data_IF_065042982661
#
_entry.id   IF_065042982661
#
_cell.length_a   1.000
_cell.length_b   1.000
_cell.length_c   1.000
_cell.angle_alpha   90.00
_cell.angle_beta   90.00
_cell.angle_gamma   90.00
#
_symmetry.space_group_name_H-M   'P 1'
#
loop_
_entity.id
_entity.type
_entity.pdbx_description
1 polymer ?
#
# COMPACT_ATOMS: atom_id res chain seq x y z
N UNK A 1 13.52 -8.79 -4.15
CA UNK A 1 12.22 -8.91 -2.94
C UNK A 1 12.91 -8.43 -1.44
N UNK A 2 13.41 -8.31 -0.91
CA UNK A 2 13.93 -7.68 0.41
C UNK A 2 14.08 -6.41 0.37
N UNK A 3 14.67 -5.59 -0.12
CA UNK A 3 14.80 -4.55 -0.61
C UNK A 3 13.58 -3.57 -0.70
N UNK A 4 12.75 -4.36 -1.38
CA UNK A 4 11.11 -3.78 -1.75
C UNK A 4 10.85 -3.56 -0.26
N UNK A 5 10.49 -4.63 0.40
CA UNK A 5 9.92 -5.01 1.60
C UNK A 5 10.64 -3.90 2.73
N UNK A 6 11.64 -3.79 2.84
CA UNK A 6 12.25 -2.82 3.97
C UNK A 6 11.93 -1.32 2.94
N UNK A 7 11.79 -1.19 1.86
CA UNK A 7 11.44 -0.17 1.36
C UNK A 7 9.57 0.38 1.85
N UNK A 8 8.75 -0.59 1.49
CA UNK A 8 7.21 -0.41 1.84
C UNK A 8 7.20 -0.33 3.66
N UNK A 9 7.73 -1.33 4.07
CA UNK A 9 7.58 -1.11 6.02
C UNK A 9 8.30 -0.12 6.39
N UNK A 10 9.71 0.69 5.80
CA UNK A 10 9.79 2.02 5.86
C UNK A 10 8.90 2.63 6.03
N UNK A 11 8.17 2.92 4.54
CA UNK A 11 7.32 4.21 3.98
C UNK A 11 6.12 4.16 4.94
N UNK A 12 5.39 2.64 5.01
CA UNK A 12 4.12 2.56 5.56
C UNK A 12 4.41 3.01 7.08
N UNK A 13 5.16 3.10 7.57
CA UNK A 13 5.33 2.77 9.13
C UNK A 13 5.41 4.67 9.41
N UNK A 14 6.13 5.20 8.25
CA UNK A 14 6.58 6.85 8.44
C UNK A 14 5.14 7.41 7.69
N UNK A 15 4.17 6.69 7.03
CA UNK A 15 3.36 7.99 6.54
C UNK A 15 2.15 7.27 7.90
N UNK A 16 1.71 6.22 8.55
CA UNK A 16 1.29 5.75 10.12
C UNK A 16 1.77 6.45 10.84
N UNK A 17 3.13 6.94 11.66
CA UNK A 17 2.99 7.48 12.42
C UNK A 17 2.95 9.32 12.09
N UNK A 18 3.20 9.74 10.79
CA UNK A 18 2.16 11.07 10.07
C UNK A 18 1.11 11.36 10.71
N UNK A 19 0.20 9.80 10.30
CA UNK A 19 -1.25 10.11 10.07
C UNK A 19 -1.83 10.07 11.92
N UNK A 20 -1.60 8.72 12.53
CA UNK A 20 -1.68 9.09 14.11
C UNK A 20 -1.20 10.56 14.84
N UNK A 21 -0.12 11.33 14.35
CA UNK A 21 0.30 12.84 15.08
C UNK A 21 -0.85 13.41 14.68
N UNK A 22 -0.87 13.93 13.40
CA UNK A 22 -1.85 14.65 12.75
C UNK A 22 -3.42 14.53 13.41
N UNK A 23 -4.05 13.08 13.41
CA UNK A 23 -5.02 12.64 13.81
C UNK A 23 -5.13 13.46 15.61
N UNK A 24 -4.26 12.93 16.04
CA UNK A 24 -4.57 13.25 17.76
C UNK A 24 -4.23 14.65 17.82
N UNK A 25 -3.33 15.56 17.13
CA UNK A 25 -3.55 16.52 17.11
C UNK A 25 -5.07 17.56 16.42
N UNK A 26 -5.87 17.13 15.60
CA UNK A 26 -6.94 17.75 15.12
C UNK A 26 -7.99 17.33 15.93
N UNK A 27 -7.86 15.98 16.93
CA UNK A 27 -8.86 15.95 17.76
C UNK A 27 -9.12 16.56 18.92
N UNK A 28 -7.78 16.97 19.24
CA UNK A 28 -7.49 17.92 20.62
C UNK A 28 -8.04 19.15 19.96
N UNK A 29 -7.73 19.62 19.09
CA UNK A 29 -8.51 20.68 18.42
C UNK A 29 -9.56 21.50 17.94
N UNK A 30 -10.30 19.48 18.01
CA UNK A 30 -11.76 19.38 17.87
C UNK A 30 -12.04 19.59 16.11
N UNK A 31 -10.96 19.42 15.44
CA UNK A 31 -11.10 19.47 13.91
C UNK A 31 -11.61 18.12 13.25
N UNK A 32 -12.55 17.44 13.60
CA UNK A 32 -12.73 16.20 13.05
C UNK A 32 -12.57 15.90 11.84
N UNK A 33 -13.37 17.02 11.02
CA UNK A 33 -12.91 17.46 9.34
C UNK A 33 -11.77 17.18 8.69
N UNK A 34 -10.91 17.60 9.42
CA UNK A 34 -8.81 17.28 9.18
C UNK A 34 -8.92 16.16 9.45
N UNK A 35 -9.85 15.11 10.41
CA UNK A 35 -9.10 13.66 10.57
C UNK A 35 -9.66 12.83 9.57
N UNK A 36 -10.32 13.20 9.13
CA UNK A 36 -11.26 12.60 7.69
C UNK A 36 -10.42 12.50 7.04
N UNK A 37 -10.77 14.15 6.50
CA UNK A 37 -9.38 14.59 5.39
C UNK A 37 -7.67 13.64 5.11
N UNK A 38 -6.73 13.52 6.25
CA UNK A 38 -5.96 13.12 6.52
C UNK A 38 -6.10 11.28 6.49
N UNK A 39 -7.21 11.00 6.96
CA UNK A 39 -6.98 9.36 6.60
C UNK A 39 -7.38 8.95 5.00
N UNK A 40 -8.04 9.74 3.92
CA UNK A 40 -8.25 9.53 2.77
C UNK A 40 -6.97 9.84 2.17
N UNK A 41 -6.51 10.66 2.38
CA UNK A 41 -5.24 11.15 1.65
C UNK A 41 -4.35 9.72 1.92
N UNK A 42 -3.93 9.64 3.40
CA UNK A 42 -3.10 8.25 3.75
C UNK A 42 -3.68 7.15 3.46
N UNK A 43 -4.86 6.94 2.57
CA UNK A 43 -5.32 5.74 2.12
C UNK A 43 -4.60 5.96 0.43
N UNK A 44 -4.85 6.96 -0.06
CA UNK A 44 -4.42 7.02 -1.26
C UNK A 44 -2.74 6.49 -1.60
N UNK A 45 -2.30 7.24 -0.65
CA UNK A 45 -0.94 7.05 -0.44
C UNK A 45 -0.43 5.77 -0.53
N UNK A 46 -1.15 5.06 0.35
CA UNK A 46 -0.75 3.60 0.57
C UNK A 46 -1.19 3.05 -0.52
N UNK A 47 -2.06 2.74 -1.43
CA UNK A 47 -2.71 2.59 -2.93
C UNK A 47 -1.12 3.20 -3.79
N UNK A 48 -0.94 4.22 -4.00
CA UNK A 48 0.30 4.77 -4.82
C UNK A 48 1.39 4.17 -4.69
N UNK A 49 1.77 3.63 -2.93
CA UNK A 49 2.92 3.00 -2.51
C UNK A 49 3.22 1.13 -2.97
N UNK A 50 2.08 1.07 -3.13
CA UNK A 50 1.53 -0.74 -3.76
C UNK A 50 2.09 -0.26 -5.93
N UNK A 51 1.48 0.34 -5.92
CA UNK A 51 1.54 1.23 -7.70
C UNK A 51 3.51 1.00 -7.97
N UNK A 52 3.85 2.09 -6.84
CA UNK A 52 5.04 2.26 -7.18
C UNK A 52 5.95 1.05 -7.19
N UNK A 53 5.82 -0.12 -6.10
CA UNK A 53 6.76 -1.19 -5.77
C UNK A 53 6.27 -2.21 -7.23
N UNK A 54 5.09 -2.71 -7.80
CA UNK A 54 5.02 -3.01 -9.44
C UNK A 54 5.70 -2.22 -10.26
N UNK A 55 6.11 -1.36 -10.32
CA UNK A 55 6.86 -0.06 -11.31
C UNK A 55 8.16 -0.43 -11.12
N UNK A 56 8.94 -0.49 -10.07
CA UNK A 56 9.95 -1.08 -9.43
C UNK A 56 10.20 -2.23 -9.87
N UNK A 57 9.42 -3.70 -9.84
CA UNK A 57 9.30 -4.89 -10.32
C UNK A 57 9.85 -4.90 -11.61
N UNK A 58 8.52 -3.95 -12.31
CA UNK A 58 8.43 -3.78 -14.22
C UNK A 58 9.91 -3.74 -14.46
N UNK A 59 10.82 -2.25 -13.68
CA UNK A 59 11.77 -1.84 -13.74
C UNK A 59 12.97 -2.67 -13.73
N UNK A 60 12.71 -3.81 -12.89
CA UNK A 60 13.57 -4.56 -12.57
C UNK A 60 13.90 -6.06 -13.69
N UNK A 61 12.63 -6.04 -14.20
CA UNK A 61 12.20 -7.03 -15.01
C UNK A 61 12.64 -6.72 -16.33
N UNK A 62 12.62 -5.47 -16.82
CA UNK A 62 13.20 -4.85 -17.96
C UNK A 62 14.94 -4.84 -17.73
N UNK A 63 15.41 -4.28 -16.73
CA UNK A 63 16.83 -4.07 -16.87
C UNK A 63 17.37 -5.30 -16.88
N UNK A 64 16.75 -6.43 -16.39
CA UNK A 64 17.51 -7.66 -16.35
C UNK A 64 17.43 -8.17 -18.05
N UNK A 65 16.65 -8.04 -18.99
CA UNK A 65 16.47 -8.03 -20.63
C UNK A 65 15.09 -9.30 -20.03
N UNK A 66 14.35 -9.54 -19.43
CA UNK A 66 13.60 -10.67 -19.06
C UNK A 66 12.28 -10.34 -20.43
N UNK A 67 11.80 -9.21 -20.08
CA UNK A 67 11.31 -8.49 -21.17
C UNK A 67 11.63 -7.12 -21.63
N UNK A 68 11.01 -7.30 -22.94
CA UNK A 68 11.45 -6.18 -24.03
C UNK A 68 10.40 -4.62 -23.75
N UNK A 69 9.53 -5.94 -23.45
CA UNK A 69 7.95 -4.63 -23.53
C UNK A 69 7.87 -3.89 -22.37
N UNK A 70 7.88 -2.45 -22.43
CA UNK A 70 7.36 -1.75 -21.03
C UNK A 70 6.14 -2.29 -19.99
N UNK A 71 5.40 -1.97 -20.98
CA UNK A 71 3.77 -2.40 -20.86
C UNK A 71 3.22 -4.04 -20.47
N UNK A 72 4.12 -4.26 -21.24
CA UNK A 72 4.38 -6.34 -20.85
C UNK A 72 4.59 -6.29 -19.46
N UNK A 73 5.98 -5.94 -19.39
CA UNK A 73 6.65 -6.07 -18.00
C UNK A 73 5.59 -5.56 -16.39
N UNK A 74 5.03 -4.43 -17.32
CA UNK A 74 3.82 -4.05 -15.76
C UNK A 74 3.28 -4.61 -15.55
N UNK A 75 2.14 -4.94 -16.81
CA UNK A 75 0.98 -6.18 -16.55
C UNK A 75 1.57 -6.97 -16.16
N UNK A 76 2.90 -7.82 -16.15
CA UNK A 76 3.07 -9.32 -15.43
C UNK A 76 3.25 -9.35 -14.22
N UNK A 77 4.34 -7.78 -13.71
CA UNK A 77 4.39 -7.55 -12.38
C UNK A 77 3.10 -7.29 -11.48
N UNK A 78 2.71 -7.00 -11.87
CA UNK A 78 1.29 -6.22 -11.24
C UNK A 78 0.45 -7.53 -10.62
N UNK A 79 0.23 -8.37 -12.34
CA UNK A 79 -0.67 -9.78 -11.95
C UNK A 79 0.65 -10.42 -10.90
N UNK A 80 1.31 -10.63 -10.83
CA UNK A 80 2.59 -11.69 -9.97
C UNK A 80 1.97 -10.75 -8.93
N UNK A 81 2.30 -9.64 -8.42
CA UNK A 81 1.88 -8.89 -7.28
C UNK A 81 0.54 -8.85 -6.63
N UNK A 82 -0.39 -8.76 -7.31
CA UNK A 82 -1.92 -8.84 -6.69
C UNK A 82 -1.96 -10.28 -6.40
N UNK A 83 -1.32 -11.46 -7.09
CA UNK A 83 -1.22 -12.83 -7.12
C UNK A 83 -2.30 -12.87 -8.70
N UNK A 84 -2.97 -12.47 -8.83
CA UNK A 84 -3.92 -12.98 -10.19
C UNK A 84 -3.14 -13.79 -10.83
N UNK A 85 -2.20 -13.88 -11.48
CA UNK A 85 -1.33 -14.95 -12.18
C UNK A 85 -1.80 -15.22 -13.50
N UNK A 86 -2.28 -13.94 -13.87
CA UNK A 86 -3.04 -14.50 -15.11
C UNK A 86 -1.78 -14.89 -16.74
N UNK A 87 -0.77 -14.29 -16.39
CA UNK A 87 0.40 -13.93 -17.13
C UNK A 87 1.71 -15.03 -16.91
N UNK A 88 1.27 -15.69 -16.19
CA UNK A 88 2.61 -16.68 -15.66
C UNK A 88 3.42 -18.08 -16.54
N UNK A 89 2.50 -17.50 -17.88
CA UNK A 89 3.59 -18.50 -18.97
C UNK A 89 4.25 -18.15 -19.48
N UNK A 90 4.36 -16.57 -19.56
CA UNK A 90 5.42 -15.80 -20.41
C UNK A 90 6.84 -15.53 -20.25
N UNK A 91 6.99 -16.05 -19.18
CA UNK A 91 8.49 -16.71 -18.65
C UNK A 91 8.93 -17.29 -19.50
N UNK A 92 10.58 -17.41 -19.81
CA UNK A 92 11.42 -18.31 -20.37
C UNK A 92 11.71 -19.56 -18.69
N UNK A 93 12.04 -20.72 -19.21
CA UNK A 93 12.21 -21.75 -18.31
C UNK A 93 13.19 -21.39 -17.09
N UNK A 94 13.81 -20.75 -16.87
CA UNK A 94 15.32 -20.07 -16.20
C UNK A 94 14.32 -19.02 -15.24
N UNK A 95 13.47 -18.15 -15.48
CA UNK A 95 13.08 -16.86 -15.18
C UNK A 95 11.67 -16.90 -14.09
N UNK A 96 10.81 -18.31 -14.07
CA UNK A 96 10.28 -18.54 -13.58
C UNK A 96 9.68 -18.83 -12.42
N UNK A 97 10.50 -18.11 -11.33
CA UNK A 97 11.21 -18.51 -9.90
C UNK A 97 11.18 -16.68 -9.81
N UNK A 98 11.34 -15.92 -10.96
CA UNK A 98 11.00 -14.31 -10.36
C UNK A 98 9.84 -14.07 -9.90
N UNK A 99 8.38 -14.60 -10.58
CA UNK A 99 7.19 -14.32 -10.39
C UNK A 99 6.39 -14.89 -9.21
N UNK A 100 7.28 -15.33 -8.46
CA UNK A 100 7.09 -16.49 -7.56
C UNK A 100 7.67 -15.10 -6.01
N UNK A 101 9.01 -14.70 -6.68
CA UNK A 101 9.36 -13.55 -5.64
C UNK A 101 8.65 -12.15 -5.33
N UNK A 102 7.92 -11.55 -6.85
CA UNK A 102 7.03 -10.72 -6.75
C UNK A 102 5.92 -10.93 -6.31
N UNK A 103 5.16 -12.43 -6.25
CA UNK A 103 3.83 -12.54 -5.77
C UNK A 103 4.45 -12.71 -4.35
N UNK A 104 5.33 -13.47 -3.71
CA UNK A 104 5.91 -13.44 -2.32
C UNK A 104 5.93 -11.47 -2.09
N UNK A 105 6.52 -10.74 -2.20
CA UNK A 105 6.52 -9.86 -2.04
C UNK A 105 5.21 -8.73 -1.55
N UNK A 106 4.39 -9.25 -3.13
CA UNK A 106 2.94 -8.34 -3.18
C UNK A 106 2.44 -8.80 -1.69
N UNK A 107 2.15 -10.11 -0.92
CA UNK A 107 1.04 -10.85 -0.31
C UNK A 107 1.88 -10.04 0.87
N UNK A 108 3.44 -10.16 1.28
CA UNK A 108 3.65 -9.37 2.72
C UNK A 108 3.30 -7.89 2.45
N UNK A 109 3.47 -7.54 1.19
CA UNK A 109 2.96 -5.65 1.53
C UNK A 109 1.25 -5.90 1.72
N UNK A 110 0.62 -6.38 0.88
CA UNK A 110 -1.30 -5.96 1.49
C UNK A 110 -1.03 -6.26 2.82
N UNK A 111 -0.66 -7.61 3.24
CA UNK A 111 -1.24 -8.30 4.34
C UNK A 111 -0.50 -7.01 5.39
N UNK A 112 1.27 -6.37 5.51
CA UNK A 112 1.50 -5.42 6.66
C UNK A 112 0.26 -4.60 6.55
N UNK A 113 0.10 -3.52 4.82
CA UNK A 113 -0.50 -2.44 5.05
C UNK A 113 -2.09 -2.95 5.17
N UNK A 114 -2.52 -3.49 5.20
CA UNK A 114 -3.96 -4.17 5.90
C UNK A 114 -3.97 -4.38 7.39
N UNK A 115 -3.13 -4.55 8.38
CA UNK A 115 -2.77 -4.12 9.56
C UNK A 115 -2.70 -2.47 9.91
N UNK A 116 -2.14 -1.59 8.97
CA UNK A 116 -1.95 -0.53 9.23
C UNK A 116 -3.24 0.27 9.16
N UNK A 117 -3.76 -0.41 8.14
CA UNK A 117 -5.34 0.17 8.08
C UNK A 117 -6.03 -0.09 9.19
N UNK A 118 -6.19 -1.49 9.89
CA UNK A 118 -6.69 -1.69 10.57
C UNK A 118 -6.53 -0.49 11.89
N UNK A 119 -5.57 0.08 12.67
CA UNK A 119 -5.41 1.02 13.20
C UNK A 119 -6.03 2.84 12.67
N UNK A 120 -5.54 2.93 11.61
CA UNK A 120 -6.42 3.59 10.80
C UNK A 120 -7.63 4.29 10.92
N UNK A 121 -8.42 2.79 10.57
CA UNK A 121 -10.04 2.74 10.81
C UNK A 121 -10.34 2.77 11.97
N UNK A 122 -9.85 2.61 12.91
CA UNK A 122 -9.83 2.94 14.40
C UNK A 122 -9.75 4.31 15.32
N UNK A 123 -8.76 4.90 14.55
CA UNK A 123 -9.00 5.90 14.83
C UNK A 123 -10.05 7.21 14.34
N UNK A 124 -10.17 6.59 12.72
CA UNK A 124 -11.16 7.57 11.97
C UNK A 124 -12.30 7.29 12.76
N UNK A 125 -12.93 6.07 13.37
CA UNK A 125 -14.40 5.58 13.93
C UNK A 125 -14.49 6.39 15.33
N UNK A 126 -13.06 7.08 16.04
CA UNK A 126 -13.11 7.42 17.43
C UNK A 126 -13.93 8.88 17.20
N UNK A 127 -13.38 9.40 16.05
CA UNK A 127 -12.89 11.06 15.64
C UNK A 127 -14.31 11.34 15.26
N UNK A 128 -14.98 9.87 14.36
CA UNK A 128 -16.32 10.32 14.19
C UNK A 128 -17.04 10.16 15.23
N UNK A 129 -17.34 8.90 16.23
CA UNK A 129 -17.84 9.08 17.63
C UNK A 129 -18.29 10.38 18.43
N UNK A 130 -16.61 10.95 18.21
CA UNK A 130 -16.59 12.02 19.26
C UNK A 130 -17.49 13.06 18.37
N UNK A 131 -17.20 13.57 17.12
CA UNK A 131 -18.30 14.29 16.04
C UNK A 131 -19.54 14.04 16.89
N UNK A 132 -20.49 13.50 16.50
CA UNK A 132 -21.62 12.81 16.55
C UNK A 132 -21.88 12.20 17.62
N UNK A 133 -21.33 12.35 18.62
CA UNK A 133 -22.05 12.12 20.33
C UNK A 133 -22.16 13.49 20.92
N UNK A 134 -21.55 14.24 20.44
CA UNK A 134 -21.40 16.09 20.98
C UNK A 134 -23.07 16.67 19.94
N UNK A 135 -23.62 16.09 19.16
CA UNK A 135 -24.69 16.73 18.25
C UNK A 135 -25.70 15.92 18.68
N UNK A 136 -25.64 14.82 19.97
CA UNK A 136 -27.16 13.65 20.26
C UNK A 136 -27.54 14.28 20.97
N UNK A 137 -26.42 15.36 21.88
CA UNK A 137 -27.09 15.66 23.41
C UNK A 137 -28.05 17.04 23.49
N UNK A 138 -28.32 17.49 22.38
CA UNK A 138 -29.71 18.63 22.14
C UNK A 138 -30.46 18.19 21.24
#
# INVERSE_FOLDING_TARGET
MIIILMFHGYTINHLFMRFERLTRNNIQLTQYNRVFFHFYATFVFLALIHILEILLWSFCIIGLGIMGDPLAAILFAGSCYTTVGFESDTLAKGWKTFAFFISLSGLFSLAWTTSIMIGMTAAYKNAWDQKYKNTRVY
#
